data_IF_448277228962
#
_entry.id   IF_448277228962
#
_cell.length_a   1.000
_cell.length_b   1.000
_cell.length_c   1.000
_cell.angle_alpha   90.00
_cell.angle_beta   90.00
_cell.angle_gamma   90.00
#
_symmetry.space_group_name_H-M   'P 1'
#
loop_
_entity.id
_entity.type
_entity.pdbx_description
1 polymer ?
#
# COMPACT_ATOMS: atom_id res chain seq x y z
N UNK A 1 7.75 -16.72 4.35
CA UNK A 1 6.53 -15.29 3.71
C UNK A 1 5.35 -15.19 4.40
N UNK A 2 5.05 -13.84 4.58
CA UNK A 2 3.56 -13.85 5.01
C UNK A 2 2.66 -13.85 3.50
N UNK A 3 1.21 -14.19 4.06
CA UNK A 3 0.44 -14.69 2.74
C UNK A 3 -0.95 -13.99 3.29
N UNK A 4 -1.90 -13.32 2.84
CA UNK A 4 -3.10 -13.14 2.93
C UNK A 4 -3.95 -13.77 1.79
N UNK A 5 -5.01 -13.97 2.72
CA UNK A 5 -6.34 -14.75 2.20
C UNK A 5 -7.64 -14.21 2.35
N UNK A 6 -8.18 -14.20 1.09
CA UNK A 6 -9.43 -13.67 1.05
C UNK A 6 -10.35 -14.25 1.84
N UNK A 7 -11.25 -13.88 2.52
CA UNK A 7 -11.90 -15.21 3.12
C UNK A 7 -13.85 -15.04 2.41
N UNK A 8 -13.84 -14.88 1.48
CA UNK A 8 -14.77 -14.68 0.27
C UNK A 8 -14.38 -15.96 -0.44
N UNK A 9 -13.43 -15.77 -1.13
CA UNK A 9 -13.07 -16.63 -2.54
C UNK A 9 -11.62 -17.22 -2.31
N UNK A 10 -11.38 -17.53 -0.72
CA UNK A 10 -10.10 -18.30 -0.65
C UNK A 10 -8.28 -18.26 -1.35
N UNK A 11 -8.84 -17.08 -2.20
CA UNK A 11 -6.97 -17.23 -3.00
C UNK A 11 -6.88 -16.56 -2.20
N UNK A 12 -5.31 -16.89 -2.24
CA UNK A 12 -4.19 -16.62 -1.17
C UNK A 12 -2.89 -15.51 -2.03
N UNK A 13 -3.27 -14.74 -1.63
CA UNK A 13 -2.14 -13.48 -1.99
C UNK A 13 -1.42 -13.03 -1.27
N UNK A 14 0.15 -12.38 -1.91
CA UNK A 14 1.29 -12.13 -1.10
C UNK A 14 0.82 -10.51 -0.25
N UNK A 15 1.25 -10.32 0.59
CA UNK A 15 0.63 -9.08 1.28
C UNK A 15 1.22 -8.26 0.59
N UNK A 16 2.06 -8.08 -0.62
CA UNK A 16 2.49 -7.06 -1.55
C UNK A 16 1.54 -6.89 -2.28
N UNK A 17 1.07 -8.02 -3.48
CA UNK A 17 0.02 -7.76 -4.15
C UNK A 17 -1.28 -6.97 -3.73
N UNK A 18 -1.89 -7.57 -2.26
CA UNK A 18 -3.08 -7.13 -1.32
C UNK A 18 -2.49 -5.72 -1.07
N UNK A 19 -1.40 -5.18 -0.67
CA UNK A 19 -0.97 -3.89 -0.66
C UNK A 19 -1.05 -2.93 -1.77
N UNK A 20 -1.14 -3.33 -3.34
CA UNK A 20 -0.92 -2.77 -4.44
C UNK A 20 -1.83 -2.69 -4.97
N UNK A 21 -2.95 -3.68 -4.91
CA UNK A 21 -4.04 -3.91 -5.46
C UNK A 21 -5.29 -2.62 -4.19
N UNK A 22 -4.29 -2.32 -3.14
CA UNK A 22 -5.99 -1.72 -2.06
C UNK A 22 -4.88 -0.37 -1.96
N UNK A 23 -4.15 0.25 -2.96
CA UNK A 23 -3.56 1.48 -3.54
C UNK A 23 -3.84 1.69 -4.87
N UNK A 24 -4.37 0.99 -6.08
CA UNK A 24 -4.93 1.05 -6.46
C UNK A 24 -6.75 1.27 -6.61
N UNK A 25 -7.50 0.90 -5.91
CA UNK A 25 -8.74 1.07 -5.00
C UNK A 25 -8.85 2.46 -4.49
N UNK A 26 -7.70 2.53 -3.56
CA UNK A 26 -7.39 3.98 -3.30
C UNK A 26 -7.49 5.10 -4.01
N UNK A 27 -6.68 5.26 -5.47
CA UNK A 27 -6.56 5.88 -5.69
C UNK A 27 -7.57 6.11 -6.88
N UNK A 28 -8.49 5.17 -7.47
CA UNK A 28 -9.67 5.16 -7.67
C UNK A 28 -10.56 5.44 -7.26
N UNK A 29 -10.90 5.87 -6.20
CA UNK A 29 -11.81 6.20 -5.18
C UNK A 29 -11.39 7.57 -5.02
N UNK A 30 -10.46 8.20 -4.44
CA UNK A 30 -9.80 9.38 -3.94
C UNK A 30 -8.67 9.83 -5.25
N UNK A 31 -8.44 9.94 -6.32
CA UNK A 31 -7.57 10.59 -7.03
C UNK A 31 -6.48 11.29 -6.21
N UNK A 32 -7.10 12.49 -5.60
CA UNK A 32 -6.43 13.83 -4.77
C UNK A 32 -5.60 13.18 -3.83
N UNK A 33 -5.91 11.79 -3.13
CA UNK A 33 -4.65 11.27 -2.41
C UNK A 33 -3.68 10.88 -1.93
N UNK A 34 -2.42 11.72 -2.06
CA UNK A 34 -1.50 10.94 -2.43
C UNK A 34 -1.12 9.77 -1.56
N UNK A 35 -0.49 8.83 -2.30
CA UNK A 35 0.27 7.99 -2.28
C UNK A 35 0.94 7.98 -1.00
N UNK A 36 1.13 7.50 0.40
CA UNK A 36 2.19 8.26 1.20
C UNK A 36 2.09 7.06 2.26
N UNK A 37 3.03 6.45 2.83
CA UNK A 37 3.18 5.83 3.92
C UNK A 37 1.87 5.62 5.16
N UNK A 38 2.30 6.74 5.21
CA UNK A 38 0.61 7.41 6.44
C UNK A 38 -0.47 6.39 5.67
N UNK A 39 -0.53 6.79 4.67
CA UNK A 39 -2.34 7.10 3.51
C UNK A 39 -2.15 5.83 3.80
N UNK A 40 -1.70 5.02 3.01
CA UNK A 40 -1.98 3.54 2.51
C UNK A 40 -1.98 2.34 4.21
N UNK A 41 -1.00 2.90 4.74
CA UNK A 41 -1.28 2.41 6.28
C UNK A 41 -2.57 1.94 7.00
N UNK A 42 -3.08 3.87 7.26
CA UNK A 42 -4.41 3.92 7.24
C UNK A 42 -5.63 3.22 7.02
N UNK A 43 -5.37 3.30 5.44
CA UNK A 43 -6.59 2.65 4.37
C UNK A 43 -6.64 1.31 4.73
N UNK A 44 -5.59 0.58 4.55
CA UNK A 44 -5.33 -0.59 4.69
C UNK A 44 -6.07 -1.61 6.11
N UNK A 45 -6.12 -0.74 7.16
CA UNK A 45 -6.45 -0.40 9.08
C UNK A 45 -5.51 -0.82 9.61
N UNK A 46 -4.25 -0.69 9.30
CA UNK A 46 -2.53 -1.10 10.08
C UNK A 46 -2.57 -2.40 10.41
N UNK A 47 -2.73 -3.08 8.99
CA UNK A 47 -2.60 -4.68 9.55
C UNK A 47 -1.13 -5.20 9.41
N UNK A 48 -0.19 -4.07 8.24
CA UNK A 48 1.22 -4.29 8.09
C UNK A 48 2.11 -3.72 9.22
N UNK A 49 3.02 -3.83 9.49
CA UNK A 49 3.61 -3.21 9.93
C UNK A 49 4.58 -1.65 9.42
N UNK A 50 4.48 -0.59 9.59
CA UNK A 50 4.69 0.48 8.63
C UNK A 50 6.72 0.42 7.77
N UNK A 51 7.36 0.00 8.09
CA UNK A 51 8.60 -0.68 7.18
C UNK A 51 8.12 -1.28 6.07
N UNK A 52 7.54 -2.47 6.53
CA UNK A 52 7.33 -3.36 5.41
C UNK A 52 6.01 -2.33 4.36
N UNK A 53 5.17 -1.53 4.61
CA UNK A 53 4.51 -0.63 3.60
C UNK A 53 5.53 0.02 3.27
N UNK A 54 6.30 0.82 3.84
CA UNK A 54 7.33 1.60 2.78
C UNK A 54 8.51 1.16 1.61
N UNK A 55 8.53 -0.02 2.74
CA UNK A 55 9.60 -0.89 1.44
C UNK A 55 8.84 -1.31 0.01
N UNK A 56 7.35 -1.84 0.31
CA UNK A 56 6.42 -2.30 -0.73
C UNK A 56 6.59 -0.70 -1.97
N UNK A 57 6.28 0.38 -0.82
CA UNK A 57 6.05 1.65 -1.83
C UNK A 57 7.35 2.14 -2.49
N UNK A 58 8.26 1.44 -1.93
CA UNK A 58 9.92 2.53 -2.74
C UNK A 58 10.45 1.05 -3.96
N UNK A 59 9.51 -0.28 -3.91
CA UNK A 59 9.81 -1.25 -4.58
C UNK A 59 9.00 -0.97 -6.18
N UNK A 60 7.62 -0.80 -5.53
CA UNK A 60 7.02 -0.77 -6.67
C UNK A 60 6.81 1.05 -7.56
N UNK A 61 6.83 2.02 -6.74
CA UNK A 61 6.38 3.21 -7.11
C UNK A 61 7.12 4.12 -7.06
N UNK A 62 7.38 5.42 -7.93
CA UNK A 62 8.51 6.71 -7.95
C UNK A 62 8.36 7.52 -6.72
N UNK A 63 9.31 7.32 -6.21
CA UNK A 63 9.43 8.33 -4.51
C UNK A 63 9.76 9.75 -4.98
N UNK A 64 8.83 10.76 -5.23
CA UNK A 64 8.75 12.11 -5.56
C UNK A 64 8.65 12.78 -3.91
N UNK A 65 9.84 13.95 -4.11
CA UNK A 65 10.13 14.79 -3.16
C UNK A 65 11.21 14.40 -1.97
N UNK A 66 11.06 15.32 -1.06
CA UNK A 66 12.41 14.80 -0.02
C UNK A 66 11.98 14.59 0.82
N UNK A 67 12.98 14.38 1.97
CA UNK A 67 12.82 13.01 3.32
C UNK A 67 11.29 13.56 4.22
N UNK A 68 10.93 14.10 4.55
CA UNK A 68 9.95 14.60 5.17
C UNK A 68 8.26 14.59 4.61
N UNK A 69 8.57 14.85 2.99
CA UNK A 69 7.18 15.47 2.08
C UNK A 69 7.33 14.20 0.95
N UNK A 70 8.02 12.98 1.46
CA UNK A 70 7.58 11.77 0.59
C UNK A 70 6.29 11.43 -0.43
N UNK A 71 5.98 11.26 -1.72
CA UNK A 71 5.13 10.59 -1.98
C UNK A 71 5.18 9.90 -2.87
N UNK A 72 4.62 8.81 -3.70
CA UNK A 72 4.65 7.99 -4.54
C UNK A 72 3.70 8.09 -5.89
N UNK A 73 4.42 7.50 -6.50
CA UNK A 73 3.64 7.94 -7.99
C UNK A 73 3.70 6.35 -8.60
#
# INVERSE_FOLDING_TARGET
QRSCYCKSCFNKSSVEEVIIENIEEMQFLFPELKITTTNVSEWCGNPVHFRKVRKILKDNFVAVGSTSDRVYE
#
